data_IF_422543263403
#
_entry.id   IF_422543263403
#
_cell.length_a   1.000
_cell.length_b   1.000
_cell.length_c   1.000
_cell.angle_alpha   90.00
_cell.angle_beta   90.00
_cell.angle_gamma   90.00
#
_symmetry.space_group_name_H-M   'P 1'
#
loop_
_entity.id
_entity.type
_entity.pdbx_description
1 polymer ?
#
# COMPACT_ATOMS: atom_id res chain seq x y z
N UNK A 1 -32.62 -16.73 19.01
CA UNK A 1 -33.24 -17.69 19.57
C UNK A 1 -32.81 -18.57 19.89
N UNK A 2 -31.37 -18.84 21.10
CA UNK A 2 -31.09 -19.79 21.43
C UNK A 2 -31.68 -21.38 21.77
N UNK A 3 -31.09 -22.63 20.89
CA UNK A 3 -31.45 -23.69 21.57
C UNK A 3 -30.49 -24.16 22.65
N UNK A 4 -30.93 -24.44 23.87
CA UNK A 4 -29.85 -25.20 24.61
C UNK A 4 -29.89 -26.54 24.41
N UNK A 5 -29.68 -27.52 24.23
CA UNK A 5 -29.40 -29.47 24.08
C UNK A 5 -28.71 -29.37 25.51
N UNK A 6 -29.90 -29.89 26.52
CA UNK A 6 -29.96 -30.78 27.59
C UNK A 6 -29.00 -32.31 27.28
N UNK A 7 -27.53 -32.46 27.32
CA UNK A 7 -27.51 -33.91 27.93
C UNK A 7 -27.49 -34.39 29.31
N UNK A 8 -28.36 -35.44 29.28
CA UNK A 8 -28.63 -36.12 30.90
C UNK A 8 -27.84 -37.02 30.69
N UNK A 9 -26.95 -37.50 32.16
CA UNK A 9 -26.32 -38.61 32.42
C UNK A 9 -26.83 -39.47 33.76
N UNK A 10 -27.02 -40.78 33.76
CA UNK A 10 -28.41 -41.68 34.42
C UNK A 10 -27.67 -41.91 35.62
N UNK A 11 -28.14 -41.85 36.93
CA UNK A 11 -27.73 -41.98 38.26
C UNK A 11 -28.00 -43.47 38.65
N UNK A 12 -27.00 -43.89 39.29
CA UNK A 12 -26.57 -45.20 39.54
C UNK A 12 -26.62 -45.38 41.14
N UNK A 13 -27.83 -46.47 40.81
CA UNK A 13 -28.39 -46.85 42.53
C UNK A 13 -27.88 -47.30 43.66
N UNK A 14 -27.26 -47.09 44.42
CA UNK A 14 -26.65 -47.86 45.77
C UNK A 14 -27.51 -48.10 46.92
N UNK A 15 -27.76 -49.47 46.88
CA UNK A 15 -28.96 -50.00 48.12
C UNK A 15 -28.65 -49.93 49.71
N UNK A 16 -28.65 -49.59 50.55
CA UNK A 16 -28.31 -50.14 52.04
C UNK A 16 -28.83 -51.09 52.55
N UNK A 17 -27.52 -51.64 53.14
CA UNK A 17 -28.16 -52.69 54.23
C UNK A 17 -27.54 -52.39 55.58
N UNK A 18 -29.06 -52.56 56.22
CA UNK A 18 -28.63 -52.37 57.75
C UNK A 18 -27.56 -53.56 58.83
N UNK A 19 -27.09 -53.38 59.89
CA UNK A 19 -26.32 -54.47 60.58
C UNK A 19 -26.16 -52.69 62.13
N UNK A 20 -27.02 -53.40 63.07
CA UNK A 20 -27.01 -53.04 64.33
C UNK A 20 -25.80 -53.17 65.33
N UNK A 21 -25.08 -52.28 65.98
CA UNK A 21 -24.52 -52.54 67.04
C UNK A 21 -24.24 -50.75 67.95
N UNK A 22 -25.15 -51.29 69.29
CA UNK A 22 -25.22 -50.20 70.69
C UNK A 22 -23.84 -49.80 70.76
N UNK A 23 -23.42 -48.68 71.31
CA UNK A 23 -22.74 -48.47 72.50
C UNK A 23 -21.31 -47.93 72.31
N UNK A 24 -20.73 -46.34 72.24
CA UNK A 24 -20.62 -45.32 72.96
C UNK A 24 -20.13 -44.28 72.78
N UNK A 25 -20.44 -43.30 73.79
CA UNK A 25 -20.59 -42.24 73.63
C UNK A 25 -19.48 -41.00 73.65
N UNK A 26 -20.11 -39.81 73.53
CA UNK A 26 -19.44 -38.56 73.63
C UNK A 26 -18.34 -37.89 72.66
N UNK A 27 -17.83 -39.36 72.09
CA UNK A 27 -16.29 -38.66 71.33
C UNK A 27 -16.92 -38.71 70.04
N UNK A 28 -17.94 -39.26 69.48
CA UNK A 28 -17.63 -39.64 68.28
C UNK A 28 -18.46 -38.70 67.24
N UNK A 29 -19.02 -37.49 68.40
CA UNK A 29 -19.88 -36.81 67.20
C UNK A 29 -19.17 -35.69 66.99
N UNK A 30 -17.96 -35.29 67.94
CA UNK A 30 -17.16 -34.40 67.26
C UNK A 30 -16.46 -34.65 65.92
N UNK A 31 -16.03 -35.95 65.72
CA UNK A 31 -15.10 -36.21 64.65
C UNK A 31 -16.00 -36.53 63.47
N UNK A 32 -17.12 -36.75 63.47
CA UNK A 32 -17.87 -37.41 62.78
C UNK A 32 -18.51 -35.42 61.87
N UNK A 33 -18.52 -34.28 62.61
CA UNK A 33 -18.69 -33.02 62.58
C UNK A 33 -17.69 -32.13 61.71
N UNK A 34 -16.30 -33.07 62.03
CA UNK A 34 -15.31 -32.15 61.16
C UNK A 34 -14.93 -32.96 59.92
N UNK A 35 -15.36 -34.21 60.23
CA UNK A 35 -15.43 -35.08 58.26
C UNK A 35 -16.37 -34.54 57.91
N UNK A 36 -17.04 -33.97 57.74
CA UNK A 36 -18.32 -33.51 57.08
C UNK A 36 -17.93 -32.07 56.93
N UNK A 37 -17.24 -31.53 57.53
CA UNK A 37 -16.77 -30.02 57.01
C UNK A 37 -15.47 -29.87 55.84
N UNK A 38 -15.10 -31.53 55.59
CA UNK A 38 -13.69 -31.15 55.00
C UNK A 38 -14.32 -32.02 53.22
N UNK A 39 -15.73 -32.20 53.06
CA UNK A 39 -16.29 -32.40 52.06
C UNK A 39 -16.87 -31.88 51.06
N UNK A 40 -16.88 -30.46 50.99
CA UNK A 40 -17.53 -29.02 50.53
C UNK A 40 -16.07 -28.99 49.75
N UNK A 41 -15.24 -29.52 48.85
CA UNK A 41 -14.48 -29.64 47.34
C UNK A 41 -15.68 -28.88 46.56
N UNK A 42 -16.11 -28.02 46.77
CA UNK A 42 -16.58 -27.21 45.53
C UNK A 42 -16.07 -27.77 44.79
N UNK A 43 -16.27 -28.78 43.21
CA UNK A 43 -15.71 -28.26 41.97
C UNK A 43 -16.70 -26.85 41.51
N UNK A 44 -16.32 -25.75 41.73
CA UNK A 44 -16.51 -25.01 41.03
C UNK A 44 -15.80 -25.72 39.50
N UNK A 45 -16.79 -25.96 38.96
CA UNK A 45 -16.42 -26.27 37.52
C UNK A 45 -16.35 -24.63 36.85
N UNK A 46 -15.11 -24.31 37.15
CA UNK A 46 -14.66 -22.99 36.34
C UNK A 46 -15.69 -23.22 34.71
N UNK A 47 -17.03 -22.40 34.76
CA UNK A 47 -17.18 -22.19 33.25
C UNK A 47 -16.00 -21.49 32.95
N UNK A 48 -15.64 -21.82 31.70
CA UNK A 48 -14.89 -20.64 31.17
C UNK A 48 -15.33 -20.34 29.78
N UNK A 49 -16.29 -18.74 29.96
CA UNK A 49 -16.90 -18.91 28.82
C UNK A 49 -16.14 -18.91 27.80
N UNK A 50 -16.39 -19.76 26.57
CA UNK A 50 -16.14 -19.68 25.25
C UNK A 50 -16.42 -18.24 25.01
N UNK A 51 -14.97 -17.58 24.94
CA UNK A 51 -15.33 -16.40 23.90
C UNK A 51 -15.23 -16.40 22.86
N UNK A 52 -16.27 -16.31 21.99
CA UNK A 52 -16.32 -15.92 20.23
C UNK A 52 -15.21 -15.08 19.64
N UNK A 53 -14.06 -15.45 19.45
CA UNK A 53 -12.72 -14.32 18.97
C UNK A 53 -13.30 -13.66 17.50
N UNK A 54 -14.26 -14.18 16.96
CA UNK A 54 -14.26 -13.72 15.13
C UNK A 54 -13.07 -14.45 14.31
N UNK A 55 -12.48 -15.50 15.15
CA UNK A 55 -11.36 -15.99 14.41
C UNK A 55 -11.37 -17.41 14.57
N UNK A 56 -11.63 -17.94 13.38
CA UNK A 56 -11.48 -19.03 13.04
C UNK A 56 -10.53 -20.21 13.28
N UNK A 57 -10.68 -21.68 13.42
CA UNK A 57 -9.38 -22.65 13.65
C UNK A 57 -8.69 -22.57 12.37
N UNK A 58 -9.08 -22.48 11.09
CA UNK A 58 -7.99 -22.44 10.24
C UNK A 58 -8.78 -21.69 8.89
N UNK A 59 -7.85 -21.18 8.13
CA UNK A 59 -8.06 -20.13 6.65
C UNK A 59 -7.41 -20.71 5.81
N UNK A 60 -7.71 -20.47 4.62
CA UNK A 60 -7.24 -21.27 3.43
C UNK A 60 -7.51 -20.19 2.15
N UNK A 61 -6.14 -20.28 1.50
CA UNK A 61 -6.21 -18.69 0.47
C UNK A 61 -5.11 -19.11 -0.78
N UNK A 62 -5.17 -18.73 -1.78
CA UNK A 62 -4.23 -18.70 -2.81
C UNK A 62 -2.82 -17.73 -2.48
N UNK A 63 -1.90 -18.03 -2.99
CA UNK A 63 -0.77 -17.13 -2.69
C UNK A 63 -0.46 -16.18 -3.01
N UNK A 64 0.12 -14.80 -2.93
CA UNK A 64 -0.14 -13.64 -3.26
C UNK A 64 -1.53 -12.95 -3.69
N UNK A 65 -2.30 -13.40 -2.37
CA UNK A 65 -3.86 -12.76 -2.12
C UNK A 65 -3.86 -12.37 -0.31
N UNK A 66 -4.20 -11.40 -0.49
CA UNK A 66 -4.67 -10.81 1.51
C UNK A 66 -6.02 -11.40 1.72
N UNK A 67 -5.40 -11.91 3.06
CA UNK A 67 -6.43 -12.09 3.99
C UNK A 67 -6.31 -11.21 4.99
N UNK A 68 -7.38 -10.99 5.06
CA UNK A 68 -7.63 -9.66 6.35
C UNK A 68 -8.67 -10.52 7.56
N UNK A 69 -8.07 -10.11 9.05
CA UNK A 69 -8.64 -11.04 10.28
C UNK A 69 -8.87 -10.36 11.10
N UNK A 70 -9.99 -9.35 11.42
CA UNK A 70 -10.35 -8.74 12.47
C UNK A 70 -10.78 -9.52 13.36
N UNK A 71 -10.46 -10.11 15.00
CA UNK A 71 -11.00 -9.89 15.55
C UNK A 71 -12.25 -9.52 16.70
N UNK A 72 -13.27 -10.04 17.04
CA UNK A 72 -14.62 -9.13 17.70
C UNK A 72 -14.55 -8.93 19.22
N UNK A 73 -13.20 -9.74 19.55
CA UNK A 73 -13.07 -9.69 21.29
C UNK A 73 -11.92 -8.37 21.25
N UNK A 74 -12.37 -7.29 22.18
CA UNK A 74 -12.40 -6.30 22.16
C UNK A 74 -11.03 -6.54 23.43
N UNK A 75 -9.68 -5.89 23.50
CA UNK A 75 -8.48 -5.82 23.77
C UNK A 75 -7.85 -4.84 23.95
N UNK A 76 -6.95 -4.40 25.16
CA UNK A 76 -5.90 -3.33 25.54
C UNK A 76 -4.74 -3.21 23.97
N UNK A 77 -4.21 -4.57 23.47
CA UNK A 77 -3.70 -5.30 23.03
C UNK A 77 -3.42 -6.12 21.88
N UNK A 78 -3.22 -6.21 20.55
CA UNK A 78 -2.94 -7.43 20.01
C UNK A 78 -1.50 -7.37 19.74
N UNK A 79 -1.38 -8.96 19.67
CA UNK A 79 0.32 -9.53 18.80
C UNK A 79 -0.61 -10.55 18.05
N UNK A 80 -0.35 -10.62 16.68
CA UNK A 80 0.13 -11.74 15.84
C UNK A 80 1.19 -12.35 15.51
N UNK A 81 1.38 -13.61 15.85
CA UNK A 81 2.39 -14.48 15.65
C UNK A 81 2.46 -15.59 14.62
N UNK A 82 3.71 -15.75 13.68
CA UNK A 82 3.73 -16.81 12.77
C UNK A 82 4.73 -17.66 14.13
N UNK A 83 4.27 -18.99 14.12
CA UNK A 83 5.42 -20.17 14.64
C UNK A 83 5.79 -20.65 13.83
N UNK A 84 6.84 -20.54 13.91
CA UNK A 84 7.96 -21.39 12.75
C UNK A 84 8.52 -22.49 13.75
N UNK A 85 8.52 -23.74 12.96
CA UNK A 85 8.93 -24.82 13.05
C UNK A 85 10.11 -25.16 13.08
N UNK A 86 10.70 -25.81 13.87
CA UNK A 86 12.30 -26.06 13.91
C UNK A 86 12.80 -27.01 12.88
N UNK A 87 13.90 -25.99 12.55
CA UNK A 87 14.56 -26.32 11.14
C UNK A 87 13.94 -25.51 9.77
N UNK A 88 12.96 -24.80 9.29
CA UNK A 88 12.71 -24.19 7.97
C UNK A 88 13.26 -22.99 8.24
N UNK A 89 13.48 -21.83 8.78
CA UNK A 89 14.10 -21.00 8.51
C UNK A 89 15.22 -20.24 9.74
N UNK A 90 15.14 -21.16 11.05
CA UNK A 90 16.16 -21.14 12.07
C UNK A 90 16.28 -22.35 12.96
N UNK A 91 17.11 -22.84 13.28
CA UNK A 91 17.73 -23.90 13.67
C UNK A 91 16.91 -24.03 15.16
N UNK A 92 16.15 -23.46 15.97
CA UNK A 92 16.05 -23.81 17.37
C UNK A 92 14.42 -23.47 17.48
N UNK A 93 14.02 -23.03 15.88
CA UNK A 93 12.49 -22.50 15.69
C UNK A 93 12.34 -21.62 16.70
N UNK A 94 10.68 -20.85 16.76
CA UNK A 94 10.45 -19.84 17.53
C UNK A 94 9.16 -19.05 17.00
N UNK A 95 8.76 -18.07 17.35
CA UNK A 95 8.18 -17.11 17.33
C UNK A 95 7.93 -15.76 16.27
N UNK A 96 7.79 -15.29 15.30
CA UNK A 96 7.83 -14.29 14.71
C UNK A 96 6.59 -13.37 14.84
N UNK A 97 6.44 -12.31 15.33
CA UNK A 97 5.72 -11.29 15.64
C UNK A 97 5.44 -10.77 14.12
N UNK A 98 4.19 -10.62 13.70
CA UNK A 98 3.51 -9.75 12.33
C UNK A 98 2.65 -8.80 12.72
N UNK A 99 1.95 -8.47 13.62
CA UNK A 99 1.51 -7.34 13.69
C UNK A 99 1.40 -7.24 15.08
N UNK A 100 0.81 -5.93 15.69
CA UNK A 100 0.72 -5.26 16.68
C UNK A 100 -0.73 -4.39 16.55
N UNK A 101 -1.18 -4.58 15.37
CA UNK A 101 -2.58 -4.05 15.02
C UNK A 101 -3.59 -4.61 15.34
N UNK A 102 -5.10 -4.22 15.58
CA UNK A 102 -6.12 -4.93 15.69
C UNK A 102 -6.26 -6.33 14.76
N UNK A 103 -6.06 -5.81 13.21
CA UNK A 103 -6.32 -6.40 12.40
C UNK A 103 -5.33 -6.97 11.68
N UNK A 104 -5.00 -8.05 11.35
CA UNK A 104 -4.19 -8.96 10.92
C UNK A 104 -4.26 -8.65 9.40
N UNK A 105 -3.42 -8.07 8.80
CA UNK A 105 -3.68 -8.43 6.80
C UNK A 105 -2.37 -9.02 6.81
N UNK A 106 -2.61 -10.39 6.34
CA UNK A 106 -1.21 -11.43 5.82
C UNK A 106 -1.27 -11.93 4.02
N UNK A 107 -0.12 -12.17 3.96
CA UNK A 107 -0.10 -12.16 2.44
C UNK A 107 1.31 -12.91 2.31
N UNK A 108 1.30 -14.02 1.32
CA UNK A 108 2.39 -15.00 1.32
C UNK A 108 2.83 -15.18 -0.32
N UNK A 109 4.07 -15.67 -0.93
CA UNK A 109 4.26 -15.74 -1.90
C UNK A 109 4.76 -17.37 -2.35
N UNK A 110 4.95 -17.63 -0.78
CA UNK A 110 4.96 -19.34 -0.93
C UNK A 110 4.20 -20.13 -0.06
N UNK A 111 3.65 -21.38 -0.55
CA UNK A 111 2.44 -21.93 -0.45
C UNK A 111 2.97 -22.95 0.79
N UNK A 112 2.20 -23.07 1.53
CA UNK A 112 2.32 -23.58 2.63
C UNK A 112 1.23 -23.90 3.87
N UNK A 113 1.84 -24.36 4.84
CA UNK A 113 0.69 -24.29 5.96
C UNK A 113 1.67 -23.49 7.42
N UNK A 114 0.56 -22.32 7.47
CA UNK A 114 1.46 -21.12 8.99
C UNK A 114 0.54 -21.42 9.98
N UNK A 115 0.84 -21.85 10.94
CA UNK A 115 1.09 -21.67 12.14
C UNK A 115 0.82 -20.54 12.63
N UNK A 116 -0.30 -19.90 13.40
CA UNK A 116 -0.29 -18.73 13.82
C UNK A 116 -1.36 -19.00 15.25
N UNK A 117 -0.51 -17.65 15.98
CA UNK A 117 -1.23 -17.44 16.99
C UNK A 117 -1.74 -15.80 17.39
N UNK A 118 -2.78 -15.41 17.99
CA UNK A 118 -3.10 -14.62 18.06
C UNK A 118 -2.96 -14.04 20.04
N UNK A 119 -2.69 -13.22 20.18
CA UNK A 119 -2.63 -12.78 21.75
C UNK A 119 -3.45 -11.50 21.93
N UNK A 120 -4.22 -11.64 22.80
CA UNK A 120 -5.34 -9.95 23.13
C UNK A 120 -4.89 -9.94 24.23
N UNK A 121 -4.64 -8.95 24.60
CA UNK A 121 -3.56 -8.83 26.20
C UNK A 121 -4.60 -7.50 26.75
N UNK A 122 -5.27 -7.96 27.63
CA UNK A 122 -6.04 -7.12 28.81
C UNK A 122 -5.54 -7.62 29.99
N UNK A 123 -5.68 -6.85 30.85
CA UNK A 123 -5.71 -6.54 32.74
C UNK A 123 -6.42 -7.64 33.70
N UNK A 124 -7.36 -8.02 32.92
CA UNK A 124 -8.14 -8.66 33.29
C UNK A 124 -8.47 -10.13 33.09
N UNK A 125 -8.83 -10.26 31.60
CA UNK A 125 -8.57 -11.48 30.63
C UNK A 125 -7.86 -12.00 29.60
N UNK A 126 -6.26 -12.20 29.66
CA UNK A 126 -5.80 -12.32 28.34
C UNK A 126 -6.27 -13.68 27.86
N UNK A 127 -6.07 -13.35 26.34
CA UNK A 127 -6.63 -14.80 25.78
C UNK A 127 -5.47 -14.88 24.57
N UNK A 128 -5.50 -15.94 24.52
CA UNK A 128 -4.05 -16.56 23.38
C UNK A 128 -5.21 -17.65 22.83
N UNK A 129 -5.33 -17.18 21.39
CA UNK A 129 -5.65 -18.18 19.85
C UNK A 129 -4.80 -18.48 19.22
N UNK A 130 -4.73 -19.72 18.93
CA UNK A 130 -4.04 -20.96 17.81
C UNK A 130 -4.56 -21.08 17.12
N UNK A 131 -4.16 -20.62 15.25
CA UNK A 131 -5.36 -21.10 14.18
C UNK A 131 -3.88 -21.82 13.03
N UNK A 132 -4.57 -21.92 11.77
CA UNK A 132 -3.66 -21.98 10.80
C UNK A 132 -4.00 -21.56 9.36
N UNK A 133 -3.36 -20.90 8.85
CA UNK A 133 -3.70 -20.38 7.43
C UNK A 133 -2.97 -21.57 6.26
N UNK A 134 -3.85 -22.11 5.47
CA UNK A 134 -3.06 -22.64 4.43
C UNK A 134 -3.56 -22.14 3.01
N UNK A 135 -1.94 -21.78 2.85
CA UNK A 135 -1.39 -20.71 1.38
C UNK A 135 -1.04 -21.94 0.53
N UNK A 136 -2.36 -22.31 -0.80
CA UNK A 136 -2.40 -22.92 -2.06
C UNK A 136 -1.56 -22.16 -3.40
N UNK A 137 -1.08 -22.78 -4.60
CA UNK A 137 -0.86 -22.27 -5.23
C UNK A 137 -2.20 -21.95 -6.27
N UNK A 138 -1.91 -20.85 -6.94
CA UNK A 138 -3.52 -20.39 -7.81
C UNK A 138 -3.11 -21.51 -8.83
N UNK A 139 -4.82 -21.26 -8.92
CA UNK A 139 -5.50 -21.88 -10.40
C UNK A 139 -4.96 -21.41 -11.86
N UNK A 140 -4.96 -20.20 -11.95
CA UNK A 140 -4.76 -19.48 -13.02
C UNK A 140 -3.48 -18.95 -12.53
N UNK A 141 -2.04 -19.00 -13.43
CA UNK A 141 -0.71 -18.54 -12.91
C UNK A 141 -1.26 -16.83 -13.47
N UNK A 142 -0.53 -16.15 -12.51
CA UNK A 142 -0.19 -15.19 -12.51
C UNK A 142 0.23 -14.33 -13.22
N UNK A 143 -0.08 -13.02 -14.07
CA UNK A 143 1.14 -12.32 -15.16
C UNK A 143 1.74 -11.02 -14.01
N UNK A 144 3.21 -11.08 -14.34
CA UNK A 144 4.01 -10.45 -13.82
C UNK A 144 3.69 -8.71 -13.95
N UNK A 145 2.55 -8.48 -14.55
CA UNK A 145 3.01 -7.51 -14.82
C UNK A 145 1.02 -6.51 -15.19
N UNK A 146 1.27 -5.49 -15.07
CA UNK A 146 -0.04 -4.50 -14.71
C UNK A 146 -0.78 -4.93 -15.11
N UNK A 147 -2.25 -5.09 -14.49
CA UNK A 147 -3.29 -6.16 -14.75
C UNK A 147 -4.13 -4.86 -15.11
N UNK A 148 -4.37 -3.85 -14.64
CA UNK A 148 -5.42 -3.07 -14.63
C UNK A 148 -4.48 -1.74 -14.19
N UNK A 149 -5.20 -0.66 -15.12
CA UNK A 149 -5.13 0.72 -14.22
C UNK A 149 -6.50 1.12 -13.75
N UNK A 150 -6.59 1.77 -12.41
CA UNK A 150 -8.03 1.98 -11.77
C UNK A 150 -8.45 3.56 -11.86
N UNK A 151 -7.39 4.51 -11.72
CA UNK A 151 -6.72 6.37 -11.69
C UNK A 151 -6.52 6.24 -13.06
N UNK A 152 -6.41 7.25 -13.44
CA UNK A 152 -5.78 8.01 -14.40
C UNK A 152 -5.60 9.60 -14.57
N UNK A 153 -4.84 10.42 -13.39
CA UNK A 153 -5.81 11.26 -13.35
C UNK A 153 -4.33 12.86 -13.43
N UNK A 154 -3.90 12.72 -14.93
CA UNK A 154 -2.57 13.29 -15.30
C UNK A 154 -3.15 15.13 -14.82
N UNK A 155 -1.93 15.85 -14.51
CA UNK A 155 -2.01 17.23 -14.20
C UNK A 155 -1.76 17.98 -15.19
N UNK A 156 -1.98 18.95 -16.09
CA UNK A 156 -1.66 20.01 -16.59
C UNK A 156 -0.29 20.23 -17.45
N UNK A 157 0.08 19.63 -18.93
CA UNK A 157 1.41 18.88 -19.04
C UNK A 157 0.62 19.04 -20.61
N UNK A 158 2.40 19.15 -21.11
CA UNK A 158 2.28 19.32 -22.62
C UNK A 158 2.54 17.93 -23.86
N UNK A 159 2.42 17.01 -22.73
CA UNK A 159 2.20 15.36 -23.10
C UNK A 159 0.28 14.61 -23.29
N UNK A 160 0.13 15.30 -22.13
CA UNK A 160 -1.61 14.92 -20.92
C UNK A 160 -2.28 14.71 -22.73
N UNK A 161 -2.17 15.47 -23.25
CA UNK A 161 -3.67 15.15 -24.56
C UNK A 161 -3.34 14.57 -25.30
N UNK A 162 -1.66 14.01 -25.44
CA UNK A 162 -0.88 13.17 -26.46
C UNK A 162 -0.54 11.84 -26.08
N UNK A 163 -0.16 11.43 -24.80
CA UNK A 163 -0.13 10.35 -24.28
C UNK A 163 -0.66 9.60 -22.71
N UNK A 164 -2.06 8.94 -23.13
CA UNK A 164 -2.62 8.90 -24.41
C UNK A 164 -3.04 9.70 -25.38
N UNK A 165 -3.47 9.35 -26.73
CA UNK A 165 -4.04 10.71 -27.55
C UNK A 165 -5.47 10.64 -27.26
N UNK A 166 -5.97 11.93 -26.71
CA UNK A 166 -7.72 12.62 -26.48
C UNK A 166 -7.73 12.42 -28.04
N UNK A 167 -8.99 12.24 -28.05
CA UNK A 167 -9.94 11.97 -29.13
C UNK A 167 -11.14 12.84 -29.09
N UNK A 168 -11.71 13.72 -29.36
CA UNK A 168 -13.28 14.94 -29.27
C UNK A 168 -14.06 13.70 -28.71
N UNK A 169 -14.71 13.89 -27.18
CA UNK A 169 -15.47 13.05 -27.03
C UNK A 169 -15.16 12.07 -26.31
N UNK A 170 -13.99 11.70 -26.03
CA UNK A 170 -13.19 11.03 -24.78
C UNK A 170 -13.67 11.29 -23.43
N UNK A 171 -14.12 10.39 -22.93
CA UNK A 171 -14.79 10.43 -21.54
C UNK A 171 -13.43 10.41 -20.42
N UNK A 172 -13.38 10.54 -19.07
CA UNK A 172 -12.44 10.42 -18.01
C UNK A 172 -12.43 8.96 -18.50
N UNK A 173 -13.09 7.78 -18.39
CA UNK A 173 -13.58 6.41 -18.22
C UNK A 173 -12.59 5.82 -19.54
N UNK A 174 -13.11 6.65 -20.65
CA UNK A 174 -12.40 6.47 -22.08
C UNK A 174 -10.42 6.60 -22.27
N UNK A 175 -10.41 7.29 -21.30
CA UNK A 175 -8.63 8.04 -21.19
C UNK A 175 -8.09 7.32 -20.30
N UNK A 176 -8.57 6.62 -18.75
CA UNK A 176 -8.56 5.48 -18.18
C UNK A 176 -7.94 4.44 -19.03
N UNK A 177 -9.07 3.83 -20.06
CA UNK A 177 -8.57 3.00 -20.54
C UNK A 177 -7.85 2.63 -21.28
N UNK A 178 -7.67 3.75 -22.36
CA UNK A 178 -6.82 4.57 -23.29
C UNK A 178 -5.25 4.21 -22.81
N UNK A 179 -4.97 4.59 -21.23
CA UNK A 179 -4.30 4.55 -20.01
C UNK A 179 -3.43 3.08 -19.94
N UNK A 180 -4.64 2.09 -19.24
CA UNK A 180 -4.69 0.67 -19.51
C UNK A 180 -4.05 -0.12 -20.76
N UNK A 181 -4.16 0.37 -22.22
CA UNK A 181 -4.00 -0.15 -22.89
C UNK A 181 -2.54 0.02 -23.23
N UNK A 182 -2.08 1.31 -22.87
CA UNK A 182 -0.62 1.79 -22.85
C UNK A 182 0.14 0.85 -22.10
N UNK A 183 -0.17 0.56 -20.97
CA UNK A 183 1.02 -0.16 -20.13
C UNK A 183 1.00 -1.18 -19.29
N UNK A 184 -0.49 -1.89 -19.80
CA UNK A 184 -1.07 -3.08 -19.20
C UNK A 184 -0.16 -4.55 -19.95
N UNK A 185 -0.39 -5.26 -19.61
CA UNK A 185 0.56 -6.46 -19.88
C UNK A 185 1.56 -6.87 -20.28
N UNK A 186 2.27 -7.13 -21.90
CA UNK A 186 3.15 -6.69 -21.98
C UNK A 186 3.58 -5.43 -23.41
N UNK A 187 2.09 -4.80 -23.08
CA UNK A 187 2.57 -3.27 -23.44
C UNK A 187 3.49 -2.22 -22.77
N UNK A 188 4.06 -1.32 -23.81
CA UNK A 188 5.53 -0.14 -23.26
C UNK A 188 4.83 0.71 -23.63
N UNK A 189 4.04 1.41 -24.22
CA UNK A 189 3.43 2.75 -24.57
C UNK A 189 3.64 3.73 -23.64
N UNK A 190 4.34 5.08 -23.77
CA UNK A 190 3.87 5.79 -22.63
C UNK A 190 2.46 6.34 -22.35
N UNK A 191 2.68 6.57 -21.19
CA UNK A 191 1.32 7.35 -20.23
C UNK A 191 2.03 8.65 -19.55
N UNK A 192 1.70 9.90 -19.99
CA UNK A 192 1.86 11.05 -19.45
C UNK A 192 1.51 11.08 -18.16
N UNK A 193 2.03 11.77 -16.83
CA UNK A 193 1.03 12.54 -16.04
C UNK A 193 0.97 13.73 -15.94
N UNK A 194 1.96 14.17 -16.36
CA UNK A 194 1.58 16.22 -16.84
C UNK A 194 2.96 16.49 -15.32
N UNK A 195 2.32 17.66 -15.28
CA UNK A 195 3.25 18.84 -13.65
C UNK A 195 2.68 17.79 -12.87
N UNK A 196 2.93 18.44 -11.52
CA UNK A 196 3.61 18.11 -10.18
C UNK A 196 1.73 17.50 -9.64
N UNK A 197 1.71 16.29 -9.22
CA UNK A 197 0.83 15.74 -8.68
C UNK A 197 -0.35 14.98 -9.54
N UNK A 198 -0.21 15.03 -10.66
CA UNK A 198 -0.79 14.13 -11.34
C UNK A 198 -0.48 12.55 -11.28
N UNK A 199 -0.84 11.74 -11.43
CA UNK A 199 -1.06 10.32 -11.04
C UNK A 199 -1.65 9.44 -11.86
N UNK A 200 -1.36 8.37 -11.72
CA UNK A 200 -1.96 6.67 -12.35
C UNK A 200 -1.87 5.76 -11.14
N UNK A 201 -3.14 5.33 -10.63
CA UNK A 201 -3.33 4.36 -10.06
C UNK A 201 -3.41 3.27 -10.51
N UNK A 202 -2.78 1.86 -10.54
CA UNK A 202 -2.53 0.52 -11.12
C UNK A 202 -2.61 -0.44 -10.57
N UNK A 203 -3.01 -1.82 -10.30
CA UNK A 203 -2.64 -3.39 -9.87
C UNK A 203 -2.42 -4.21 -10.82
N UNK A 204 -1.78 -5.22 -10.33
CA UNK A 204 -1.29 -6.35 -10.84
C UNK A 204 -2.91 -7.12 -10.61
N UNK A 205 -2.74 -8.53 -11.15
CA UNK A 205 -4.06 -9.59 -10.94
C UNK A 205 -3.64 -10.27 -10.10
N UNK A 206 -3.17 -9.76 -9.33
CA UNK A 206 -2.52 -10.40 -7.42
C UNK A 206 -1.86 -9.41 -6.41
N UNK A 207 -1.85 -9.89 -5.18
CA UNK A 207 -0.85 -9.08 -4.65
C UNK A 207 0.51 -9.27 -4.40
N UNK A 208 1.25 -7.97 -4.76
CA UNK A 208 2.59 -8.06 -4.53
C UNK A 208 3.36 -8.23 -3.13
N UNK A 209 3.67 -9.00 -2.85
CA UNK A 209 4.48 -9.32 -1.43
C UNK A 209 5.24 -8.67 -1.15
N UNK A 210 5.61 -8.18 -0.05
CA UNK A 210 6.88 -7.63 0.58
C UNK A 210 7.70 -8.80 1.25
N UNK A 211 8.60 -9.15 0.29
CA UNK A 211 9.47 -10.39 1.15
C UNK A 211 10.76 -9.70 1.46
N UNK A 212 11.15 -9.85 2.43
CA UNK A 212 12.47 -9.31 3.40
C UNK A 212 13.58 -9.28 2.70
N UNK A 213 14.38 -8.32 2.86
CA UNK A 213 15.82 -8.13 1.87
C UNK A 213 15.71 -7.76 0.37
N UNK A 214 14.54 -8.17 -0.12
CA UNK A 214 14.39 -8.21 -1.69
C UNK A 214 13.68 -7.06 -2.03
N UNK A 215 13.98 -6.64 -3.82
CA UNK A 215 12.81 -5.38 -4.54
C UNK A 215 11.64 -6.57 -4.62
N UNK A 216 10.34 -5.66 -4.53
CA UNK A 216 9.50 -6.46 -4.68
C UNK A 216 8.69 -5.65 -6.03
N UNK A 217 8.86 -4.56 -7.04
CA UNK A 217 8.24 -4.40 -8.14
C UNK A 217 9.49 -3.62 -9.16
N UNK A 218 9.28 -3.17 -10.26
CA UNK A 218 10.18 -2.47 -10.96
C UNK A 218 9.12 -1.61 -11.47
N UNK A 219 9.22 -0.11 -12.30
CA UNK A 219 9.02 0.57 -12.59
C UNK A 219 9.86 1.14 -13.88
N UNK A 220 9.15 1.15 -15.24
CA UNK A 220 9.90 1.90 -16.52
C UNK A 220 9.28 3.35 -16.92
N UNK A 221 10.08 3.99 -17.26
CA UNK A 221 9.60 5.23 -17.74
C UNK A 221 10.64 5.38 -19.16
N UNK A 222 11.18 6.79 -19.12
CA UNK A 222 11.75 7.16 -20.52
C UNK A 222 12.99 7.74 -19.79
N UNK A 223 13.25 7.96 -19.21
CA UNK A 223 14.54 8.70 -18.15
C UNK A 223 15.42 8.14 -18.94
N UNK A 224 16.36 9.17 -19.61
CA UNK A 224 17.58 9.08 -20.52
C UNK A 224 18.79 9.94 -19.74
N UNK A 225 20.06 9.04 -19.93
CA UNK A 225 21.44 9.70 -20.09
C UNK A 225 22.11 10.56 -20.94
N UNK A 226 22.28 11.95 -20.73
CA UNK A 226 22.63 13.09 -21.61
C UNK A 226 24.02 12.88 -22.56
N UNK A 227 24.88 11.91 -21.33
CA UNK A 227 26.26 11.74 -21.46
C UNK A 227 26.82 10.93 -20.27
N UNK A 228 27.72 10.15 -20.93
CA UNK A 228 28.51 9.22 -19.65
C UNK A 228 29.32 9.97 -18.94
N UNK A 229 29.71 11.13 -19.11
CA UNK A 229 30.29 11.74 -18.16
C UNK A 229 29.45 12.73 -16.99
N UNK A 230 27.95 13.19 -17.44
CA UNK A 230 26.95 13.74 -17.06
C UNK A 230 26.05 12.90 -15.90
N UNK A 231 25.54 13.67 -14.60
CA UNK A 231 25.14 12.90 -13.61
C UNK A 231 23.61 12.94 -13.94
N UNK A 232 22.97 13.24 -15.45
CA UNK A 232 21.91 13.88 -15.35
C UNK A 232 21.45 13.47 -16.82
N UNK A 233 20.63 13.43 -17.12
CA UNK A 233 19.68 14.41 -19.08
C UNK A 233 18.79 14.69 -18.78
N UNK A 234 17.30 13.08 -19.13
CA UNK A 234 16.10 13.73 -18.87
C UNK A 234 15.32 12.63 -17.57
N UNK A 235 15.60 13.33 -16.40
CA UNK A 235 14.66 12.82 -15.10
C UNK A 235 14.22 13.32 -14.48
N UNK A 236 12.75 12.58 -14.47
CA UNK A 236 11.25 13.04 -14.60
C UNK A 236 10.57 12.55 -13.16
N UNK A 237 11.17 12.64 -11.68
CA UNK A 237 11.09 11.93 -10.99
C UNK A 237 9.43 11.64 -10.28
N UNK A 238 8.93 10.69 -10.18
CA UNK A 238 7.73 9.92 -9.75
C UNK A 238 7.64 9.36 -8.56
N UNK A 239 7.19 9.85 -7.58
CA UNK A 239 7.06 9.51 -6.03
C UNK A 239 6.27 8.57 -6.72
N UNK A 240 6.48 7.08 -5.81
CA UNK A 240 5.40 6.15 -5.89
C UNK A 240 5.17 5.47 -4.01
N UNK A 241 3.42 5.18 -4.29
CA UNK A 241 2.46 5.20 -3.11
C UNK A 241 2.69 3.68 -3.81
N UNK A 242 2.05 2.99 -2.60
CA UNK A 242 1.21 1.70 -2.09
C UNK A 242 0.14 1.68 -1.20
N UNK A 243 -0.85 0.92 -1.52
CA UNK A 243 -2.31 0.60 -0.92
C UNK A 243 -2.64 -1.07 -0.89
N UNK A 244 -2.63 -1.07 0.40
CA UNK A 244 -3.62 -2.87 0.52
C UNK A 244 -4.98 -2.41 0.52
N UNK A 245 -5.88 -3.34 -0.41
CA UNK A 245 -7.31 -3.69 -0.43
C UNK A 245 -7.98 -3.86 1.04
N UNK A 246 -8.01 -2.95 2.06
CA UNK A 246 -8.02 -3.97 3.55
C UNK A 246 -9.61 -4.34 3.43
N UNK A 247 -10.78 -3.22 2.77
CA UNK A 247 -12.30 -3.65 2.44
C UNK A 247 -12.78 -4.60 1.56
N UNK A 248 -11.42 -5.38 0.59
CA UNK A 248 -11.42 -6.30 -0.33
C UNK A 248 -12.57 -5.54 -1.68
N UNK A 249 -12.58 -4.37 -1.88
CA UNK A 249 -13.78 -4.05 -2.68
C UNK A 249 -13.23 -3.95 -4.54
N UNK A 250 -11.74 -4.00 -4.50
CA UNK A 250 -11.10 -3.87 -5.35
C UNK A 250 -10.96 -2.48 -5.98
N UNK A 251 -11.25 -1.56 -4.87
CA UNK A 251 -11.42 -0.19 -5.35
C UNK A 251 -10.34 0.34 -4.82
N UNK A 252 -8.64 1.55 -5.02
CA UNK A 252 -8.54 2.13 -4.37
C UNK A 252 -8.45 3.10 -3.69
N UNK A 253 -9.93 2.88 -2.64
CA UNK A 253 -10.04 4.00 -1.66
C UNK A 253 -9.44 3.49 -0.41
N UNK A 254 -8.47 2.54 -0.13
CA UNK A 254 -7.89 2.61 1.32
C UNK A 254 -6.58 3.70 1.21
N UNK A 255 -6.29 3.68 2.48
CA UNK A 255 -4.80 4.87 2.61
C UNK A 255 -3.53 3.81 1.95
N UNK A 256 -3.10 4.82 0.92
CA UNK A 256 -1.70 5.05 0.54
C UNK A 256 -0.85 5.51 1.07
N UNK A 257 0.65 4.65 1.11
CA UNK A 257 1.23 5.14 1.82
C UNK A 257 2.88 5.45 0.88
N UNK A 258 3.40 6.21 1.18
CA UNK A 258 4.60 6.84 0.08
C UNK A 258 5.67 5.98 0.50
N UNK A 259 6.58 5.40 -0.67
CA UNK A 259 7.87 4.51 -0.03
C UNK A 259 8.92 5.68 -0.90
N UNK A 260 9.42 5.79 0.74
CA UNK A 260 10.79 6.83 1.42
C UNK A 260 11.45 6.64 0.16
N UNK A 261 11.62 7.39 -1.28
CA UNK A 261 12.88 7.14 -2.06
C UNK A 261 14.13 8.39 -1.03
N UNK A 262 15.31 8.24 -1.93
CA UNK A 262 16.50 8.85 -1.52
C UNK A 262 16.65 10.58 -0.89
N UNK A 263 15.27 10.95 -1.73
CA UNK A 263 15.33 12.54 -1.42
C UNK A 263 14.15 12.76 -0.07
N UNK A 264 13.35 11.58 0.35
CA UNK A 264 12.24 11.75 0.99
C UNK A 264 12.82 12.48 2.47
N UNK A 265 14.29 11.91 3.21
CA UNK A 265 14.02 12.76 4.13
C UNK A 265 15.14 14.20 4.35
N UNK A 266 15.45 14.60 2.90
CA UNK A 266 15.84 15.31 2.64
C UNK A 266 15.20 16.86 3.46
N UNK A 267 15.65 18.32 3.43
CA UNK A 267 15.06 19.30 4.37
C UNK A 267 14.52 20.04 3.11
N UNK A 268 14.68 19.79 2.31
CA UNK A 268 14.16 20.61 0.55
C UNK A 268 12.88 19.79 0.23
N UNK A 269 12.56 18.52 1.08
CA UNK A 269 11.58 17.74 0.77
C UNK A 269 10.28 18.71 1.19
N UNK A 270 9.15 18.84 0.26
CA UNK A 270 7.70 19.71 1.20
C UNK A 270 7.19 18.59 1.54
N UNK A 271 6.85 18.03 2.34
CA UNK A 271 5.76 17.23 3.00
C UNK A 271 4.11 17.79 2.70
N UNK A 272 3.46 17.07 2.56
CA UNK A 272 1.93 17.40 2.87
C UNK A 272 1.82 19.09 2.18
N UNK A 273 2.27 18.82 0.78
CA UNK A 273 2.25 20.26 -0.15
C UNK A 273 0.72 19.83 -0.85
N UNK A 274 0.72 21.14 -1.03
CA UNK A 274 -1.10 20.79 -2.06
C UNK A 274 -0.87 22.05 -3.35
N UNK A 275 -0.96 22.03 -4.46
CA UNK A 275 -0.96 22.56 -5.27
C UNK A 275 -2.45 22.46 -6.44
N UNK A 276 -2.54 23.43 -6.43
CA UNK A 276 -4.03 23.94 -7.47
C UNK A 276 -3.83 24.61 -9.05
N UNK A 277 -4.38 23.93 -9.88
CA UNK A 277 -4.26 24.40 -11.15
C UNK A 277 -5.02 25.04 -11.72
N UNK A 278 -5.04 26.04 -12.31
CA UNK A 278 -6.51 27.08 -12.94
C UNK A 278 -6.38 26.53 -14.09
N UNK A 279 -7.68 26.44 -14.94
CA UNK A 279 -7.95 26.05 -16.39
C UNK A 279 -7.26 27.41 -16.71
N UNK A 280 -6.65 27.81 -18.06
CA UNK A 280 -6.66 29.22 -18.81
C UNK A 280 -7.98 29.57 -19.38
N UNK A 281 -8.21 30.67 -19.07
CA UNK A 281 -9.86 31.34 -19.40
C UNK A 281 -9.94 31.40 -21.29
N UNK A 282 -10.93 31.60 -21.49
CA UNK A 282 -10.96 31.53 -22.56
C UNK A 282 -10.82 33.07 -23.38
N UNK A 283 -10.86 34.30 -22.67
CA UNK A 283 -10.01 35.29 -22.50
C UNK A 283 -8.72 35.42 -22.65
N UNK A 284 -8.20 34.87 -22.35
CA UNK A 284 -6.40 34.66 -21.91
C UNK A 284 -5.79 35.02 -23.34
N UNK A 285 -4.79 36.20 -22.91
CA UNK A 285 -4.13 36.85 -24.18
C UNK A 285 -2.26 36.27 -23.97
N UNK A 286 -1.81 35.68 -24.31
CA UNK A 286 -0.81 34.98 -24.33
C UNK A 286 0.57 36.08 -24.43
N UNK A 287 1.00 35.52 -23.68
CA UNK A 287 2.47 36.62 -23.22
C UNK A 287 3.86 35.50 -24.08
N UNK A 288 4.47 36.01 -25.01
CA UNK A 288 5.46 35.45 -25.01
C UNK A 288 6.83 35.93 -24.66
N UNK A 289 7.56 34.84 -24.20
CA UNK A 289 8.90 34.90 -24.13
C UNK A 289 9.90 35.77 -25.82
N UNK A 290 10.37 36.86 -25.58
CA UNK A 290 11.08 37.34 -26.65
C UNK A 290 12.75 36.26 -26.77
N UNK A 291 12.73 35.96 -28.13
CA UNK A 291 13.87 34.80 -28.35
C UNK A 291 13.98 33.75 -27.57
N UNK A 292 12.81 32.97 -27.36
CA UNK A 292 12.50 31.74 -26.56
C UNK A 292 11.33 31.28 -27.16
N UNK A 293 11.61 29.57 -26.99
CA UNK A 293 10.37 28.81 -28.02
C UNK A 293 9.23 28.92 -27.22
N UNK A 294 9.13 29.86 -25.67
CA UNK A 294 8.02 29.68 -24.88
C UNK A 294 7.02 30.83 -26.05
N UNK A 295 5.67 30.37 -25.78
CA UNK A 295 4.81 31.11 -26.33
C UNK A 295 3.72 31.50 -25.49
N UNK A 296 3.64 30.85 -24.48
CA UNK A 296 2.93 31.43 -23.76
C UNK A 296 3.61 31.45 -21.98
N UNK A 297 4.29 32.24 -21.83
CA UNK A 297 4.74 32.01 -19.83
C UNK A 297 3.62 32.64 -18.84
N UNK A 298 2.10 32.57 -19.44
CA UNK A 298 1.02 32.66 -18.09
C UNK A 298 0.13 31.47 -18.30
N UNK A 299 0.34 30.46 -19.17
CA UNK A 299 -0.58 29.77 -19.49
C UNK A 299 -1.55 29.09 -19.18
N UNK A 300 -1.05 27.95 -17.77
CA UNK A 300 -1.95 28.01 -17.01
C UNK A 300 -0.93 28.10 -15.36
N UNK A 301 -2.15 28.88 -14.55
CA UNK A 301 -1.68 29.50 -13.07
C UNK A 301 -1.80 28.11 -12.57
N UNK A 302 -1.06 28.05 -11.59
CA UNK A 302 -1.06 27.14 -10.75
C UNK A 302 -0.92 28.09 -9.32
N UNK A 303 -1.64 27.86 -7.93
CA UNK A 303 -1.32 27.81 -6.84
C UNK A 303 -0.97 27.17 -5.95
N UNK A 304 -0.23 27.44 -4.61
CA UNK A 304 0.10 25.87 -3.88
C UNK A 304 -0.54 26.90 -2.23
N UNK A 305 -0.16 25.71 -1.06
CA UNK A 305 -0.46 25.76 0.02
C UNK A 305 0.67 26.56 0.88
N UNK A 306 2.03 26.94 -0.18
CA UNK A 306 3.50 27.30 0.56
C UNK A 306 2.60 29.57 0.27
N UNK A 307 1.78 29.69 -0.53
CA UNK A 307 1.61 30.86 -1.09
C UNK A 307 1.99 31.07 -2.03
N UNK A 308 3.00 30.86 -2.47
CA UNK A 308 3.66 30.79 -4.22
C UNK A 308 2.57 30.52 -5.00
N UNK A 309 2.81 30.82 -6.29
CA UNK A 309 2.15 30.89 -7.77
C UNK A 309 3.30 30.98 -8.92
N UNK A 310 2.62 30.04 -9.33
CA UNK A 310 3.47 30.29 -10.86
C UNK A 310 2.40 29.95 -12.36
N UNK A 311 3.15 29.29 -13.60
CA UNK A 311 2.75 29.09 -14.30
C UNK A 311 3.46 27.88 -15.21
N UNK A 312 2.53 27.00 -15.67
CA UNK A 312 2.77 26.02 -16.86
C UNK A 312 3.31 26.27 -17.72
N UNK A 313 4.23 26.81 -18.55
CA UNK A 313 3.86 27.90 -19.75
C UNK A 313 3.92 26.55 -20.95
N UNK A 314 3.61 27.25 -22.54
CA UNK A 314 3.79 27.04 -23.57
C UNK A 314 4.27 27.04 -24.03
N UNK A 315 5.00 25.98 -25.00
CA UNK A 315 6.16 26.18 -26.03
C UNK A 315 5.62 26.31 -27.40
N UNK A 316 6.19 26.32 -28.27
CA UNK A 316 6.45 26.42 -29.89
C UNK A 316 6.12 24.84 -30.33
N UNK A 317 7.54 23.97 -29.67
CA UNK A 317 6.89 22.44 -30.03
C UNK A 317 5.92 21.49 -29.35
N UNK A 318 4.72 21.95 -28.67
CA UNK A 318 3.74 21.80 -28.37
C UNK A 318 2.62 22.15 -28.26
N UNK A 319 1.80 22.46 -29.83
CA UNK A 319 0.67 23.26 -29.78
C UNK A 319 -0.36 23.23 -29.30
N UNK A 320 -0.47 21.86 -28.86
CA UNK A 320 -1.93 21.23 -28.18
C UNK A 320 -2.52 21.65 -26.57
N UNK A 321 -3.26 21.91 -26.58
CA UNK A 321 -3.99 21.91 -25.14
C UNK A 321 -3.16 21.30 -24.64
N UNK A 322 -2.61 21.68 -22.69
CA UNK A 322 -2.12 21.37 -21.87
C UNK A 322 -2.92 20.97 -20.65
N UNK A 323 -4.01 20.93 -20.75
CA UNK A 323 -5.02 21.05 -19.41
C UNK A 323 -5.89 19.57 -19.73
N UNK A 324 -6.08 18.69 -18.97
CA UNK A 324 -7.04 17.63 -19.75
C UNK A 324 -8.12 17.88 -20.31
N UNK A 325 -8.41 17.69 -21.70
CA UNK A 325 -9.24 17.64 -22.55
C UNK A 325 -10.89 17.09 -22.10
N UNK A 326 -11.00 16.14 -21.48
CA UNK A 326 -11.79 15.16 -21.21
C UNK A 326 -12.56 16.21 -19.66
N UNK A 327 -11.50 16.29 -19.07
CA UNK A 327 -12.34 17.30 -17.59
C UNK A 327 -13.11 18.20 -18.14
N UNK A 328 -14.13 18.62 -16.95
CA UNK A 328 -14.71 19.74 -17.28
C UNK A 328 -14.38 20.84 -15.77
N UNK A 329 -13.53 20.13 -15.14
CA UNK A 329 -13.23 21.55 -14.15
C UNK A 329 -12.41 22.39 -14.19
N UNK A 330 -12.90 23.70 -13.53
CA UNK A 330 -12.18 24.66 -13.91
C UNK A 330 -11.02 24.88 -13.35
N UNK A 331 -10.54 23.71 -11.98
CA UNK A 331 -9.35 23.47 -11.47
C UNK A 331 -8.96 22.40 -10.74
N UNK A 332 -7.69 21.95 -10.77
CA UNK A 332 -7.65 20.79 -10.27
C UNK A 332 -6.57 20.79 -9.32
N UNK A 333 -6.82 19.95 -8.26
CA UNK A 333 -5.60 20.09 -6.78
C UNK A 333 -5.14 18.76 -6.58
N UNK A 334 -3.72 18.93 -6.06
CA UNK A 334 -3.25 17.55 -6.13
C UNK A 334 -2.96 17.76 -4.71
N UNK A 335 -2.20 16.90 -3.86
CA UNK A 335 -1.62 16.72 -2.49
C UNK A 335 -0.79 15.64 -2.47
N UNK A 336 0.63 15.32 -1.63
CA UNK A 336 1.39 14.88 -1.62
C UNK A 336 3.12 15.48 -1.72
N UNK A 337 3.91 14.74 -1.20
CA UNK A 337 5.48 15.09 -0.97
C UNK A 337 5.82 15.60 -2.58
N UNK A 338 6.76 16.93 -2.31
CA UNK A 338 6.96 17.69 -3.42
C UNK A 338 8.52 17.90 -3.23
N UNK A 339 9.20 16.91 -4.39
CA UNK A 339 10.67 17.13 -4.17
C UNK A 339 11.46 18.48 -4.75
N UNK A 340 12.64 18.50 -4.20
CA UNK A 340 13.40 19.40 -4.48
C UNK A 340 13.72 19.74 -6.02
N UNK A 341 13.87 21.08 -7.00
CA UNK A 341 14.19 20.64 -7.87
C UNK A 341 15.51 19.91 -8.63
N UNK A 342 15.07 18.91 -9.76
CA UNK A 342 16.80 18.57 -10.19
C UNK A 342 17.10 19.44 -11.61
N UNK A 343 16.17 19.88 -11.98
CA UNK A 343 16.49 21.00 -13.79
C UNK A 343 17.54 21.73 -12.99
N UNK A 344 18.75 22.16 -14.27
CA UNK A 344 19.54 22.94 -14.34
C UNK A 344 19.77 23.47 -15.33
N UNK A 345 20.31 24.69 -16.06
CA UNK A 345 21.04 24.85 -17.25
C UNK A 345 22.55 24.54 -17.08
N UNK A 346 23.02 23.81 -18.00
CA UNK A 346 24.34 23.31 -18.09
C UNK A 346 24.83 24.28 -18.84
N UNK A 347 24.57 25.06 -19.66
CA UNK A 347 25.15 26.08 -20.82
C UNK A 347 25.54 27.55 -20.24
N UNK A 348 24.69 27.57 -18.54
CA UNK A 348 24.37 29.03 -18.48
C UNK A 348 24.21 30.52 -19.17
N UNK A 349 23.25 29.98 -20.28
CA UNK A 349 22.60 30.81 -21.00
C UNK A 349 21.40 30.42 -21.73
N UNK A 350 20.73 29.39 -21.00
CA UNK A 350 18.98 29.13 -21.09
C UNK A 350 18.76 27.68 -22.49
N UNK A 351 20.07 27.63 -22.77
CA UNK A 351 20.44 26.79 -24.23
C UNK A 351 20.27 24.85 -23.89
N UNK A 352 21.15 24.84 -22.69
CA UNK A 352 20.90 23.26 -22.64
C UNK A 352 20.94 23.18 -21.39
N UNK A 353 19.89 22.89 -20.88
CA UNK A 353 19.37 21.89 -19.93
C UNK A 353 18.98 20.71 -19.53
N UNK A 354 19.49 20.04 -18.11
CA UNK A 354 19.88 18.56 -17.51
C UNK A 354 18.77 18.76 -16.51
N UNK A 355 18.50 17.36 -16.42
CA UNK A 355 17.89 17.30 -15.31
C UNK A 355 18.56 16.07 -14.48
N UNK A 356 19.32 16.47 -13.24
CA UNK A 356 19.69 15.49 -12.05
C UNK A 356 19.12 13.99 -12.25
N UNK A 357 19.79 12.44 -11.78
CA UNK A 357 19.19 11.58 -11.61
C UNK A 357 19.00 11.45 -9.74
N UNK A 358 18.42 11.36 -9.07
CA UNK A 358 18.26 10.93 -7.93
C UNK A 358 18.84 9.89 -7.61
N UNK A 359 19.13 9.27 -6.29
CA UNK A 359 18.77 7.82 -5.76
C UNK A 359 17.35 6.86 -6.07
N UNK A 360 17.44 5.92 -5.19
CA UNK A 360 15.94 4.94 -5.48
C UNK A 360 15.53 5.40 -4.88
N UNK A 361 14.41 4.86 -5.22
CA UNK A 361 12.83 5.13 -4.90
C UNK A 361 12.14 6.03 -5.63
N UNK A 362 12.22 6.32 -6.95
CA UNK A 362 11.43 7.46 -7.76
C UNK A 362 11.62 6.40 -9.43
N UNK A 363 9.69 6.55 -10.02
CA UNK A 363 9.56 6.16 -10.96
C UNK A 363 10.50 7.17 -11.96
N UNK A 364 10.89 6.69 -13.34
CA UNK A 364 11.33 7.87 -14.25
C UNK A 364 12.32 8.86 -14.20
N UNK A 365 13.24 8.16 -12.79
CA UNK A 365 14.43 9.06 -12.45
C UNK A 365 15.90 8.66 -13.14
N UNK A 366 15.65 7.30 -13.56
CA UNK A 366 16.91 6.69 -13.73
C UNK A 366 16.44 5.59 -15.43
N UNK A 367 17.45 5.77 -16.26
CA UNK A 367 17.09 4.88 -17.37
C UNK A 367 17.08 3.37 -16.77
N UNK A 368 16.13 2.86 -17.96
CA UNK A 368 15.51 1.64 -18.03
C UNK A 368 16.44 0.53 -17.69
N UNK A 369 17.44 0.69 -18.29
CA UNK A 369 18.62 -0.59 -17.86
C UNK A 369 19.83 -0.51 -16.83
N UNK A 370 18.74 0.63 -15.80
CA UNK A 370 19.23 0.51 -14.10
C UNK A 370 17.86 -0.24 -13.72
N UNK A 371 17.89 -1.24 -13.40
CA UNK A 371 16.78 -2.03 -13.07
C UNK A 371 17.08 -2.06 -11.42
N UNK A 372 18.64 -1.95 -10.76
CA UNK A 372 19.08 -1.48 -9.42
C UNK A 372 18.02 -0.34 -8.81
N UNK A 373 18.00 0.58 -9.58
CA UNK A 373 17.13 1.65 -8.95
C UNK A 373 16.04 2.26 -9.47
N UNK A 374 15.38 1.43 -10.85
CA UNK A 374 13.72 1.43 -10.95
C UNK A 374 13.00 0.27 -10.24
N UNK A 375 13.69 -0.36 -9.02
CA UNK A 375 13.14 -1.13 -8.39
C UNK A 375 12.51 -0.72 -7.28
N UNK A 376 12.01 -1.51 -6.77
CA UNK A 376 10.98 -0.42 -5.17
C UNK A 376 10.65 -1.79 -4.43
N UNK A 377 10.88 -1.17 -2.97
CA UNK A 377 10.88 -1.93 -2.00
C UNK A 377 9.51 -1.89 -1.02
N UNK A 378 8.58 -2.09 -1.19
CA UNK A 378 7.37 -2.00 0.21
C UNK A 378 7.89 -1.44 1.19
N UNK A 379 9.13 -1.95 1.71
CA UNK A 379 9.88 -1.80 3.24
C UNK A 379 9.46 -0.67 3.26
N UNK A 380 9.97 0.27 2.53
CA UNK A 380 10.70 1.57 2.09
C UNK A 380 8.65 2.22 2.83
N UNK A 381 7.89 1.64 3.21
CA UNK A 381 6.65 2.83 3.33
C UNK A 381 6.53 3.23 4.75
N UNK A 382 6.14 4.46 4.19
CA UNK A 382 6.24 5.53 5.23
C UNK A 382 4.46 6.30 5.84
N UNK A 383 3.97 6.14 7.00
CA UNK A 383 2.61 7.42 6.99
C UNK A 383 3.03 8.44 6.91
N UNK A 384 1.96 9.22 6.43
CA UNK A 384 1.51 10.39 6.29
C UNK A 384 2.61 11.28 7.40
N UNK A 385 2.87 10.45 8.60
CA UNK A 385 3.74 11.62 9.56
C UNK A 385 4.95 10.93 9.14
N UNK A 386 5.87 10.17 8.31
CA UNK A 386 7.02 9.85 8.45
C UNK A 386 7.20 8.84 9.10
N UNK A 387 6.47 7.99 9.66
CA UNK A 387 6.96 7.09 10.52
C UNK A 387 6.98 5.77 9.48
N UNK A 388 7.57 4.36 9.56
CA UNK A 388 7.84 3.41 8.82
C UNK A 388 6.41 2.73 9.11
N UNK A 389 5.53 1.85 8.31
CA UNK A 389 4.72 1.14 8.62
C UNK A 389 5.31 -0.31 7.57
N UNK A 390 4.61 -1.48 8.50
CA UNK A 390 5.05 -2.89 8.07
C UNK A 390 3.63 -3.36 7.23
N UNK A 391 4.13 -3.24 5.70
CA UNK A 391 3.25 -3.81 5.23
C UNK A 391 3.19 -5.20 4.60
N UNK A 392 2.51 -6.50 4.40
CA UNK A 392 3.18 -7.56 3.82
C UNK A 392 3.30 -7.74 2.44
N UNK A 393 2.10 -6.94 2.07
CA UNK A 393 2.04 -6.83 0.55
C UNK A 393 1.63 -5.33 -0.35
N UNK A 394 1.50 -5.21 -1.06
CA UNK A 394 0.33 -4.04 -2.50
C UNK A 394 -0.40 -4.52 -3.16
N UNK A 395 -1.54 -4.39 -2.96
CA UNK A 395 -2.76 -4.62 -4.08
C UNK A 395 -3.32 -3.43 -5.43
N UNK A 396 -2.64 -2.05 -4.61
CA UNK A 396 -2.75 -1.03 -5.17
C UNK A 396 -0.97 -0.04 -5.26
N UNK A 397 -0.91 0.21 -6.62
CA UNK A 397 0.65 0.94 -6.87
C UNK A 397 -0.27 2.57 -7.59
N UNK A 398 0.18 3.90 -6.57
CA UNK A 398 -0.01 4.79 -7.71
C UNK A 398 1.36 5.61 -7.69
N UNK A 399 1.66 6.35 -9.06
CA UNK A 399 2.63 7.34 -9.13
C UNK A 399 2.05 8.23 -9.65
N UNK A 400 2.97 9.70 -8.83
CA UNK A 400 2.85 10.35 -9.32
C UNK A 400 3.74 11.77 -9.78
N UNK A 401 3.97 12.52 -10.60
CA UNK A 401 5.06 12.91 -10.83
C UNK A 401 5.50 14.26 -9.19
N UNK A 402 6.60 13.87 -9.36
CA UNK A 402 7.21 14.53 -7.65
C UNK A 402 7.54 15.96 -7.62
N UNK A 403 8.20 16.25 -8.90
CA UNK A 403 8.69 17.73 -8.72
C UNK A 403 7.85 18.77 -9.56
N UNK A 404 7.71 19.80 -8.99
CA UNK A 404 6.72 21.55 -9.40
C UNK A 404 8.36 22.09 -9.69
N UNK A 405 8.32 22.34 -11.40
CA UNK A 405 9.52 22.66 -11.85
C UNK A 405 9.26 22.87 -13.50
N UNK A 406 10.03 23.98 -14.01
CA UNK A 406 10.22 23.81 -15.25
C UNK A 406 11.67 23.95 -15.78
N UNK A 407 11.91 22.83 -16.50
CA UNK A 407 12.93 22.55 -17.13
C UNK A 407 13.54 23.77 -18.55
N UNK A 408 13.46 25.05 -17.92
CA UNK A 408 13.11 25.85 -19.19
C UNK A 408 12.82 26.03 -20.25
N UNK A 409 13.30 25.84 -21.40
CA UNK A 409 12.30 26.01 -23.23
C UNK A 409 11.86 24.86 -23.24
N UNK A 410 12.35 23.38 -22.18
CA UNK A 410 11.63 22.42 -22.77
C UNK A 410 10.56 22.04 -21.99
N UNK A 411 9.73 22.87 -20.97
CA UNK A 411 9.11 23.08 -20.22
C UNK A 411 8.50 22.70 -18.83
N UNK A 412 7.46 21.82 -18.72
CA UNK A 412 7.66 21.45 -17.16
C UNK A 412 8.00 19.99 -17.46
N UNK A 413 8.76 19.96 -15.87
CA UNK A 413 8.55 18.35 -15.71
C UNK A 413 7.87 17.24 -15.50
N UNK A 414 7.37 16.25 -16.70
CA UNK A 414 6.44 15.11 -16.29
C UNK A 414 6.74 14.02 -16.41
N UNK A 415 6.74 12.71 -15.32
CA UNK A 415 6.87 11.67 -14.76
C UNK A 415 6.18 10.81 -16.42
N UNK A 416 6.47 10.16 -16.76
CA UNK A 416 6.10 9.08 -18.21
C UNK A 416 6.44 7.88 -17.57
N UNK A 417 5.12 6.96 -17.43
CA UNK A 417 5.18 5.29 -17.42
C UNK A 417 4.80 4.50 -18.43
N UNK A 418 5.83 3.81 -19.15
CA UNK A 418 5.69 2.93 -19.93
C UNK A 418 5.12 1.54 -19.41
N UNK A 419 6.08 0.78 -18.38
CA UNK A 419 5.67 -0.70 -17.64
C UNK A 419 6.21 -0.55 -16.51
N UNK A 420 5.23 -1.75 -15.78
CA UNK A 420 5.71 -2.56 -14.50
C UNK A 420 5.47 -3.86 -14.28
N UNK A 421 6.74 -4.21 -13.33
CA UNK A 421 6.01 -5.62 -12.89
C UNK A 421 6.61 -6.11 -11.82
N UNK A 422 5.96 -7.10 -11.20
CA UNK A 422 6.03 -8.25 -10.14
C UNK A 422 7.84 -8.63 -10.24
N UNK A 423 8.56 -8.81 -9.34
CA UNK A 423 9.67 -9.22 -9.68
C UNK A 423 9.86 -10.56 -9.32
N UNK A 424 8.96 -10.84 -8.54
CA UNK A 424 8.42 -12.43 -8.01
C UNK A 424 7.89 -13.55 -8.40
N UNK A 425 7.74 -13.16 -9.94
CA UNK A 425 7.01 -13.35 -10.62
C UNK A 425 7.84 -13.94 -12.04
N UNK A 426 8.10 -15.25 -12.55
CA UNK A 426 8.80 -14.96 -14.04
C UNK A 426 8.12 -14.80 -15.00
N UNK A 427 8.48 -14.44 -16.11
CA UNK A 427 8.58 -14.18 -17.60
C UNK A 427 7.62 -15.31 -18.27
#
# INVERSE_FOLDING_TARGET
MLQMQKTTYPADNCTATHARAKRNGLYAQVISLLICALSIVSCEETYTPMVNLGIDESYAIERMRTLILHPEFPGERYEWWLVEKKGERREAGGERLLSTERDLIFCQADTGTYEMQLKILDKHNPVTHSFKVVVWEEQVAYSPYIYKVLEYNPAPGQFVNTMPMYEEGDSYETMRQKAEESISGTNNTLISLGAWGGYVTFAFDHSVVNNPDEMDFLIEGNAFLTSAMQRGGSSEPGIVMVSVDVNQNGMPDDPFYELAGSEYHTPYTIHHYSLTYHRTPADHVPEFEKKSPITDSTYILWTDNQGARGYVKKNSFHSQNYFPMWLKDSTLTFHGSCLPDNAYDASGNGNYWVQNFYGQGYADCNPNDRIDLNSFDIAWAVTEDGQTISLPCADFVRVYTGVNQECGWIGETSTEISHARDLHISD
#
